data_IF_321216923798
#
_entry.id   IF_321216923798
#
_cell.length_a   1.000
_cell.length_b   1.000
_cell.length_c   1.000
_cell.angle_alpha   90.00
_cell.angle_beta   90.00
_cell.angle_gamma   90.00
#
_symmetry.space_group_name_H-M   'P 1'
#
loop_
_entity.id
_entity.type
_entity.pdbx_description
1 polymer ?
#
# COMPACT_ATOMS: atom_id res chain seq x y z
N UNK A 1 9.21 12.70 -2.76
CA UNK A 1 8.91 11.64 -4.78
C UNK A 1 7.78 11.43 -4.46
N UNK A 2 6.75 11.76 -5.30
CA UNK A 2 5.40 11.33 -5.80
C UNK A 2 5.28 10.13 -6.29
N UNK A 3 4.21 9.09 -5.54
CA UNK A 3 4.18 8.00 -6.09
C UNK A 3 2.86 7.77 -6.83
N UNK A 4 2.63 7.45 -8.00
CA UNK A 4 1.13 7.29 -8.54
C UNK A 4 0.12 6.53 -7.93
N UNK A 5 0.18 5.18 -7.25
CA UNK A 5 -0.94 4.92 -6.31
C UNK A 5 -1.59 5.93 -5.26
N UNK A 6 -1.11 7.42 -5.13
CA UNK A 6 -1.49 8.44 -4.68
C UNK A 6 -2.20 9.06 -5.05
N UNK A 7 -2.52 9.25 -6.55
CA UNK A 7 -3.52 9.82 -7.36
C UNK A 7 -4.72 8.98 -7.45
N UNK A 8 -5.09 7.41 -7.02
CA UNK A 8 -5.78 6.96 -7.00
C UNK A 8 -6.43 7.08 -5.78
N UNK A 9 -6.00 7.12 -4.68
CA UNK A 9 -6.42 7.47 -3.45
C UNK A 9 -6.91 8.96 -3.48
N UNK A 10 -6.19 9.85 -4.42
CA UNK A 10 -7.04 11.39 -4.84
C UNK A 10 -7.82 10.99 -4.85
N UNK A 11 -8.34 10.42 -6.07
CA UNK A 11 -9.36 10.34 -6.95
C UNK A 11 -10.36 9.69 -5.90
N UNK A 12 -10.38 8.25 -5.62
CA UNK A 12 -10.71 7.86 -4.38
C UNK A 12 -11.72 8.69 -3.49
N UNK A 13 -11.01 9.65 -3.01
CA UNK A 13 -11.59 11.01 -2.03
C UNK A 13 -12.65 11.48 -2.38
N UNK A 14 -12.37 11.72 -3.43
CA UNK A 14 -13.34 12.82 -4.60
C UNK A 14 -14.52 12.46 -4.65
N UNK A 15 -14.70 10.73 -5.50
CA UNK A 15 -15.94 10.32 -5.15
C UNK A 15 -16.42 10.11 -3.82
N UNK A 16 -15.55 10.03 -2.82
CA UNK A 16 -16.63 9.89 -1.23
C UNK A 16 -17.39 11.59 -0.73
N UNK A 17 -16.10 12.35 -1.23
CA UNK A 17 -16.55 13.69 -0.91
C UNK A 17 -17.64 13.77 -2.12
N UNK A 18 -17.97 13.98 -2.87
CA UNK A 18 -18.91 13.67 -3.90
C UNK A 18 -19.56 13.29 -3.84
N UNK A 19 -20.07 12.06 -3.34
CA UNK A 19 -21.09 11.06 -2.79
C UNK A 19 -21.43 11.73 -1.54
N UNK A 20 -20.86 12.06 -0.37
CA UNK A 20 -21.28 12.71 1.08
C UNK A 20 -21.79 14.14 0.73
N UNK A 21 -21.57 14.70 -0.44
CA UNK A 21 -22.13 16.40 -0.28
C UNK A 21 -23.39 15.92 -1.54
N UNK A 22 -23.40 15.39 -2.19
CA UNK A 22 -24.54 15.28 -3.10
C UNK A 22 -25.81 14.12 -2.02
N UNK A 23 -24.93 13.45 -0.81
CA UNK A 23 -26.15 13.35 0.07
C UNK A 23 -26.77 14.00 0.66
N UNK A 24 -26.15 15.15 1.13
CA UNK A 24 -26.30 16.13 2.26
C UNK A 24 -26.78 17.44 1.62
N UNK A 25 -26.42 17.93 0.42
CA UNK A 25 -26.17 19.01 0.28
C UNK A 25 -26.66 19.34 -1.16
N UNK A 26 -26.82 18.00 -1.92
CA UNK A 26 -27.06 17.92 -3.69
C UNK A 26 -26.36 18.16 -4.44
N UNK A 27 -26.34 17.71 -5.56
CA UNK A 27 -25.22 17.23 -6.63
C UNK A 27 -24.52 18.32 -7.16
N UNK A 28 -25.06 19.34 -7.34
CA UNK A 28 -24.72 20.78 -7.50
C UNK A 28 -23.22 20.86 -6.85
N UNK A 29 -23.53 21.40 -5.88
CA UNK A 29 -22.49 21.80 -4.72
C UNK A 29 -20.90 20.24 -4.57
N UNK A 30 -21.73 19.02 -5.05
CA UNK A 30 -20.78 17.86 -5.35
C UNK A 30 -19.96 17.98 -6.04
N UNK A 31 -20.55 18.14 -7.50
CA UNK A 31 -19.75 18.47 -8.74
C UNK A 31 -18.67 19.54 -8.96
N UNK A 32 -19.35 20.84 -8.46
CA UNK A 32 -18.24 22.13 -7.91
C UNK A 32 -17.34 21.73 -7.34
N UNK A 33 -17.20 21.28 -5.88
CA UNK A 33 -16.20 20.53 -4.80
C UNK A 33 -15.30 19.60 -5.97
N UNK A 34 -15.89 18.64 -6.41
CA UNK A 34 -15.03 17.72 -7.34
C UNK A 34 -14.59 18.24 -8.83
N UNK A 35 -15.14 19.47 -8.88
CA UNK A 35 -13.98 20.32 -10.29
C UNK A 35 -13.08 20.89 -9.60
N UNK A 36 -13.40 21.33 -8.72
CA UNK A 36 -12.37 22.76 -7.74
C UNK A 36 -10.82 21.35 -7.45
N UNK A 37 -11.35 20.27 -6.73
CA UNK A 37 -10.24 19.95 -6.39
C UNK A 37 -9.78 18.59 -8.14
N UNK A 38 -10.58 18.32 -8.98
CA UNK A 38 -9.74 17.84 -9.66
C UNK A 38 -8.60 18.97 -10.46
N UNK A 39 -9.25 20.26 -10.65
CA UNK A 39 -8.32 21.26 -11.35
C UNK A 39 -7.09 21.81 -10.50
N UNK A 40 -6.80 21.46 -8.99
CA UNK A 40 -5.73 22.01 -8.18
C UNK A 40 -5.55 20.45 -8.23
N UNK A 41 -5.25 19.38 -8.43
CA UNK A 41 -5.10 18.54 -9.04
C UNK A 41 -3.94 18.29 -10.18
N UNK A 42 -4.80 18.78 -11.36
CA UNK A 42 -4.10 19.22 -12.36
C UNK A 42 -2.98 20.11 -12.21
N UNK A 43 -3.41 21.21 -11.67
CA UNK A 43 -2.34 22.40 -11.41
C UNK A 43 -1.01 22.21 -11.04
N UNK A 44 -1.00 20.78 -9.72
CA UNK A 44 0.13 20.68 -9.14
C UNK A 44 0.89 19.64 -9.89
N UNK A 45 0.19 18.74 -11.41
CA UNK A 45 0.67 17.53 -11.63
C UNK A 45 1.24 18.00 -12.86
N UNK A 46 0.64 18.97 -13.48
CA UNK A 46 0.96 19.42 -14.89
C UNK A 46 2.45 19.62 -15.46
N UNK A 47 3.11 21.10 -14.26
CA UNK A 47 4.61 21.34 -14.38
C UNK A 47 5.21 19.87 -14.14
N UNK A 48 5.40 19.13 -13.38
CA UNK A 48 6.09 17.57 -13.27
C UNK A 48 6.39 16.82 -14.66
N UNK A 49 4.74 16.71 -15.24
CA UNK A 49 4.46 15.86 -16.23
C UNK A 49 5.28 16.95 -17.64
N UNK A 50 4.80 17.89 -17.80
CA UNK A 50 5.74 19.24 -18.23
C UNK A 50 7.12 18.85 -18.25
N UNK A 51 7.54 19.08 -17.28
CA UNK A 51 9.18 18.45 -17.08
C UNK A 51 10.02 17.51 -17.67
N UNK A 52 8.88 16.54 -17.15
CA UNK A 52 9.40 14.87 -17.81
C UNK A 52 9.35 14.54 -18.97
N UNK A 53 8.40 15.31 -19.68
CA UNK A 53 8.00 15.26 -20.83
C UNK A 53 9.99 16.18 -21.76
N UNK A 54 9.91 17.18 -21.09
CA UNK A 54 10.84 17.72 -21.74
C UNK A 54 12.65 17.05 -21.73
N UNK A 55 12.54 16.03 -20.58
CA UNK A 55 13.67 15.45 -20.08
C UNK A 55 13.42 14.21 -20.66
N UNK A 56 12.19 13.13 -20.75
CA UNK A 56 12.60 11.79 -20.87
C UNK A 56 12.05 12.03 -22.75
N UNK A 57 11.08 13.00 -23.00
CA UNK A 57 10.68 12.60 -24.63
C UNK A 57 9.49 11.56 -24.83
N UNK A 58 8.80 11.93 -23.51
CA UNK A 58 7.38 11.26 -23.18
C UNK A 58 6.60 11.65 -22.54
N UNK A 59 5.50 11.74 -22.29
CA UNK A 59 4.70 11.52 -21.13
C UNK A 59 4.89 10.68 -20.18
N UNK A 60 5.13 10.95 -18.96
CA UNK A 60 5.32 10.59 -17.27
C UNK A 60 4.56 11.41 -16.88
N UNK A 61 3.22 11.76 -16.28
CA UNK A 61 2.45 12.28 -15.30
C UNK A 61 3.25 12.12 -14.15
N UNK A 62 3.71 11.20 -13.75
CA UNK A 62 4.33 11.33 -11.87
C UNK A 62 5.79 10.80 -12.25
N UNK A 63 6.07 9.48 -12.22
CA UNK A 63 7.29 8.42 -12.67
C UNK A 63 7.22 7.25 -13.07
N UNK A 64 8.41 7.19 -13.59
CA UNK A 64 8.83 5.59 -14.03
C UNK A 64 9.07 4.68 -12.94
N UNK A 65 8.85 3.00 -13.86
CA UNK A 65 9.04 2.58 -12.77
C UNK A 65 8.01 1.16 -12.12
N UNK A 66 6.88 1.70 -13.33
CA UNK A 66 5.45 1.15 -12.59
C UNK A 66 5.58 -0.54 -13.49
N UNK A 67 6.05 -0.56 -14.56
CA UNK A 67 6.81 -1.96 -15.20
C UNK A 67 7.98 -2.42 -14.65
N UNK A 68 8.59 -2.20 -13.73
CA UNK A 68 9.71 -3.34 -13.23
C UNK A 68 8.66 -3.40 -11.66
N UNK A 69 7.80 -2.35 -11.73
CA UNK A 69 7.21 -2.74 -10.11
C UNK A 69 6.09 -3.85 -10.38
N UNK A 70 5.57 -3.93 -11.51
CA UNK A 70 4.72 -5.01 -11.82
C UNK A 70 5.81 -6.33 -12.52
N UNK A 71 6.17 -6.30 -12.87
CA UNK A 71 7.18 -7.35 -13.46
C UNK A 71 7.60 -8.09 -12.26
N UNK A 72 8.42 -7.07 -11.07
CA UNK A 72 8.39 -7.99 -10.30
C UNK A 72 7.52 -8.76 -9.20
N UNK A 73 6.24 -8.10 -9.17
CA UNK A 73 5.31 -8.42 -8.15
C UNK A 73 4.87 -9.52 -8.54
N UNK A 74 4.61 -9.74 -10.33
CA UNK A 74 3.99 -10.66 -10.59
C UNK A 74 4.76 -12.56 -11.08
N UNK A 75 6.29 -12.18 -10.43
CA UNK A 75 6.99 -12.87 -10.85
C UNK A 75 6.82 -14.19 -9.21
N UNK A 76 6.27 -15.46 -9.62
CA UNK A 76 5.79 -16.24 -9.05
C UNK A 76 6.85 -17.13 -8.37
N UNK A 77 8.04 -17.12 -9.26
CA UNK A 77 9.61 -17.87 -9.15
C UNK A 77 10.63 -17.21 -7.65
N UNK A 78 10.19 -15.99 -7.37
CA UNK A 78 10.61 -15.10 -6.63
C UNK A 78 9.98 -14.73 -5.65
N UNK A 79 8.56 -15.22 -5.60
CA UNK A 79 7.45 -15.37 -4.19
C UNK A 79 7.03 -13.71 -4.49
N UNK A 80 7.25 -12.97 -5.66
CA UNK A 80 6.90 -11.23 -5.88
C UNK A 80 8.20 -10.18 -4.98
N UNK A 81 8.77 -10.95 -4.92
CA UNK A 81 10.30 -10.17 -3.75
C UNK A 81 11.43 -9.66 -4.69
N UNK A 82 11.54 -8.08 -4.73
CA UNK A 82 12.35 -8.05 -5.61
C UNK A 82 13.74 -7.94 -4.70
N UNK A 83 14.50 -8.56 -3.85
CA UNK A 83 15.76 -8.89 -3.33
C UNK A 83 16.00 -10.83 -3.89
N UNK A 84 14.87 -11.44 -4.41
CA UNK A 84 14.65 -12.54 -4.81
C UNK A 84 14.64 -12.65 -6.05
N UNK A 85 13.84 -12.18 -6.72
CA UNK A 85 13.70 -11.45 -8.22
C UNK A 85 15.75 -11.27 -8.85
N UNK A 86 15.93 -10.23 -8.00
CA UNK A 86 17.30 -9.69 -7.97
C UNK A 86 18.42 -11.16 -7.97
N UNK A 87 18.16 -11.48 -6.96
CA UNK A 87 19.20 -12.81 -6.70
C UNK A 87 18.99 -13.87 -8.27
N UNK A 88 18.13 -14.08 -8.62
CA UNK A 88 17.47 -15.13 -9.39
C UNK A 88 18.46 -14.45 -10.39
N UNK A 89 18.15 -13.09 -10.98
CA UNK A 89 18.22 -12.80 -12.25
C UNK A 89 19.99 -12.46 -12.27
N UNK A 90 20.70 -12.33 -11.00
CA UNK A 90 22.14 -12.15 -11.36
C UNK A 90 22.47 -13.26 -10.99
N UNK A 91 22.17 -14.99 -10.51
CA UNK A 91 22.46 -16.00 -10.69
C UNK A 91 21.95 -16.48 -11.97
N UNK A 92 21.35 -15.81 -13.15
CA UNK A 92 20.77 -16.69 -14.34
C UNK A 92 22.11 -15.70 -15.04
N UNK A 93 22.28 -14.51 -15.16
CA UNK A 93 23.33 -13.98 -15.89
C UNK A 93 24.80 -13.93 -15.91
N UNK A 94 25.00 -14.14 -14.69
CA UNK A 94 26.40 -14.50 -13.81
C UNK A 94 26.99 -15.92 -13.39
N UNK A 95 25.95 -16.92 -13.85
CA UNK A 95 26.03 -18.06 -13.30
C UNK A 95 26.78 -18.21 -11.71
N UNK A 96 26.13 -17.35 -10.86
CA UNK A 96 26.82 -17.00 -9.27
C UNK A 96 25.50 -17.22 -8.73
N UNK A 97 25.53 -17.73 -7.57
CA UNK A 97 24.44 -17.55 -6.90
C UNK A 97 24.83 -16.43 -5.31
N UNK A 98 23.62 -15.41 -5.28
CA UNK A 98 24.07 -14.58 -4.00
C UNK A 98 23.01 -14.44 -3.52
N UNK A 99 23.10 -14.99 -1.99
CA UNK A 99 21.56 -15.13 -1.10
C UNK A 99 20.64 -13.56 -0.96
N UNK A 100 19.30 -13.83 -1.25
CA UNK A 100 18.59 -12.40 -1.31
C UNK A 100 18.81 -11.30 -0.44
N UNK A 101 19.52 -11.46 0.26
CA UNK A 101 19.84 -10.98 1.41
C UNK A 101 21.35 -10.23 2.30
N UNK A 102 22.28 -11.15 1.19
CA UNK A 102 23.20 -10.81 0.81
C UNK A 102 23.42 -9.32 1.05
N UNK A 103 25.15 -8.67 1.54
CA UNK A 103 25.52 -7.57 1.34
C UNK A 103 26.16 -7.71 -0.03
N UNK A 104 26.69 -8.81 -0.28
CA UNK A 104 27.24 -8.46 -2.23
C UNK A 104 26.19 -8.29 -2.90
N UNK A 105 24.72 -9.07 -2.84
CA UNK A 105 23.77 -8.99 -3.58
C UNK A 105 23.30 -7.40 -3.57
N UNK A 106 23.21 -6.71 -2.39
CA UNK A 106 22.83 -5.14 -2.24
C UNK A 106 23.55 -4.27 -2.88
N UNK A 107 25.13 -4.24 -3.02
CA UNK A 107 26.16 -4.00 -3.99
C UNK A 107 26.00 -3.91 -5.12
N UNK A 108 25.13 -5.08 -6.08
CA UNK A 108 24.62 -4.96 -7.38
C UNK A 108 23.86 -4.26 -7.74
N UNK A 109 24.22 -3.36 -9.04
CA UNK A 109 23.95 -2.82 -9.65
C UNK A 109 22.22 -3.31 -10.18
N UNK A 110 20.98 -3.48 -10.17
CA UNK A 110 20.04 -4.21 -10.45
C UNK A 110 19.85 -3.49 -11.93
N UNK A 111 20.03 -2.36 -12.50
CA UNK A 111 19.45 -1.52 -13.59
C UNK A 111 20.03 -2.60 -14.90
N UNK A 112 21.34 -3.00 -14.88
CA UNK A 112 21.84 -4.16 -15.94
C UNK A 112 20.89 -5.26 -16.09
N UNK A 113 20.85 -5.84 -15.24
CA UNK A 113 19.84 -7.15 -15.24
C UNK A 113 18.66 -6.89 -15.13
N UNK A 114 17.67 -5.79 -14.55
CA UNK A 114 16.52 -5.72 -16.18
C UNK A 114 16.66 -5.51 -17.44
N UNK A 115 17.14 -4.68 -17.68
CA UNK A 115 18.14 -4.54 -19.05
C UNK A 115 17.72 -5.20 -20.22
N UNK A 116 18.68 -6.40 -19.79
CA UNK A 116 18.61 -7.70 -20.08
C UNK A 116 17.07 -8.00 -20.33
N UNK A 117 16.48 -8.03 -18.98
CA UNK A 117 15.30 -8.75 -19.13
C UNK A 117 14.20 -7.82 -19.85
N UNK A 118 14.34 -6.83 -20.11
CA UNK A 118 13.81 -5.67 -21.22
C UNK A 118 13.84 -6.37 -22.69
N UNK A 119 15.39 -6.21 -22.73
CA UNK A 119 15.52 -6.90 -24.30
C UNK A 119 14.64 -7.78 -25.07
N UNK A 120 13.75 -8.39 -24.60
CA UNK A 120 12.81 -9.51 -25.20
C UNK A 120 12.08 -8.52 -25.80
N UNK A 121 11.74 -7.33 -25.75
CA UNK A 121 10.73 -6.21 -26.31
C UNK A 121 11.59 -5.17 -26.80
N UNK A 122 13.00 -5.55 -28.23
CA UNK A 122 13.55 -4.34 -27.73
C UNK A 122 12.90 -2.86 -28.52
N UNK A 123 12.25 -2.59 -29.24
CA UNK A 123 11.47 -1.60 -29.49
C UNK A 123 10.46 -0.79 -28.23
N UNK A 124 10.63 -1.28 -27.29
CA UNK A 124 9.69 -0.48 -26.17
C UNK A 124 10.55 -0.10 -25.14
N UNK A 125 10.34 1.15 -24.41
CA UNK A 125 10.87 1.70 -23.23
C UNK A 125 11.61 0.75 -22.17
N UNK A 126 12.14 0.35 -21.80
CA UNK A 126 12.59 -0.38 -20.70
C UNK A 126 11.10 -0.95 -19.84
N UNK A 127 10.91 0.31 -19.14
CA UNK A 127 9.66 0.27 -18.21
C UNK A 127 8.23 -0.27 -18.98
N UNK A 128 8.33 -0.18 -20.03
CA UNK A 128 7.21 -0.47 -20.90
C UNK A 128 7.49 -1.87 -21.26
N UNK A 129 8.44 -2.40 -22.07
CA UNK A 129 8.73 -4.34 -22.05
C UNK A 129 8.50 -4.37 -20.37
N UNK A 130 9.19 -4.17 -19.18
CA UNK A 130 8.87 -5.09 -18.25
C UNK A 130 7.35 -4.82 -17.42
N UNK A 131 6.66 -3.92 -17.90
CA UNK A 131 5.01 -3.37 -18.13
C UNK A 131 4.70 -4.76 -18.48
N UNK A 132 4.93 -5.04 -19.83
CA UNK A 132 4.39 -5.90 -20.64
C UNK A 132 4.57 -7.62 -20.45
N UNK A 133 5.92 -7.83 -20.12
CA UNK A 133 6.51 -8.99 -19.21
C UNK A 133 5.88 -9.57 -18.34
N UNK A 134 5.56 -8.43 -16.97
CA UNK A 134 4.87 -8.31 -15.40
C UNK A 134 3.15 -8.79 -16.28
N UNK A 135 2.57 -8.36 -17.39
CA UNK A 135 1.26 -8.64 -17.12
C UNK A 135 0.97 -10.09 -18.28
N UNK A 136 2.47 -10.77 -19.16
CA UNK A 136 1.84 -11.89 -19.39
C UNK A 136 2.31 -12.91 -18.32
N UNK A 137 3.00 -12.29 -17.24
CA UNK A 137 3.45 -12.89 -15.87
C UNK A 137 2.05 -13.58 -15.07
N UNK A 138 1.35 -12.28 -14.68
CA UNK A 138 0.03 -12.76 -14.03
C UNK A 138 -1.13 -13.26 -15.10
N UNK A 139 -0.83 -13.62 -16.34
CA UNK A 139 -1.55 -14.48 -17.01
C UNK A 139 -1.34 -15.65 -16.90
N UNK A 140 0.13 -15.74 -17.29
CA UNK A 140 0.39 -17.24 -17.34
C UNK A 140 0.62 -17.84 -15.64
N UNK A 141 0.95 -17.09 -15.04
CA UNK A 141 0.82 -17.89 -13.75
C UNK A 141 -0.68 -17.81 -12.92
N UNK A 142 -1.07 -16.87 -13.24
CA UNK A 142 -2.88 -16.83 -12.76
C UNK A 142 -3.15 -18.56 -13.10
N UNK A 143 -2.90 -18.52 -14.54
CA UNK A 143 -3.80 -19.49 -15.24
C UNK A 143 -3.24 -21.16 -14.89
N UNK A 144 -1.92 -21.06 -14.77
CA UNK A 144 -1.40 -22.38 -14.50
C UNK A 144 -1.74 -22.49 -13.10
N UNK A 145 -1.62 -22.44 -12.33
CA UNK A 145 -1.58 -22.24 -10.94
C UNK A 145 -1.97 -21.10 -10.18
N UNK A 146 -3.38 -20.96 -9.89
CA UNK A 146 -4.08 -19.51 -9.23
C UNK A 146 -4.32 -19.70 -7.78
N UNK A 147 -3.73 -21.15 -7.30
CA UNK A 147 -3.85 -21.45 -5.67
C UNK A 147 -2.82 -20.71 -5.11
N UNK A 148 -1.06 -21.43 -5.74
CA UNK A 148 -0.20 -20.34 -5.69
C UNK A 148 0.45 -19.11 -5.55
N UNK A 149 -0.51 -18.37 -6.81
CA UNK A 149 -0.15 -16.91 -7.01
C UNK A 149 -0.75 -16.38 -6.00
N UNK A 150 -2.02 -16.52 -5.53
CA UNK A 150 -2.83 -16.01 -4.83
C UNK A 150 -2.45 -16.26 -3.46
N UNK A 151 -1.68 -17.41 -3.02
CA UNK A 151 -0.71 -17.71 -1.92
C UNK A 151 0.50 -16.57 -2.17
N UNK A 152 1.16 -16.21 -2.96
CA UNK A 152 2.57 -15.49 -3.14
C UNK A 152 1.19 -13.86 -2.73
N UNK A 153 0.56 -13.75 -3.47
CA UNK A 153 0.07 -12.54 -3.44
C UNK A 153 -0.44 -11.80 -1.69
N UNK A 154 -0.99 -12.87 -1.37
CA UNK A 154 -1.38 -13.12 0.37
C UNK A 154 0.21 -12.69 1.19
N UNK A 155 1.29 -13.85 0.84
CA UNK A 155 2.18 -13.40 1.78
C UNK A 155 2.64 -12.23 0.96
N UNK A 156 2.67 -11.78 -0.03
CA UNK A 156 3.46 -10.07 -0.12
C UNK A 156 2.36 -9.03 0.91
N UNK A 157 1.49 -8.97 0.18
CA UNK A 157 0.73 -8.06 1.52
C UNK A 157 0.69 -8.42 2.58
N UNK A 158 0.95 -9.69 3.77
CA UNK A 158 1.25 -10.14 4.98
C UNK A 158 2.83 -9.29 4.92
N UNK A 159 3.73 -9.47 4.16
CA UNK A 159 5.14 -8.82 4.47
C UNK A 159 5.02 -7.38 4.28
N UNK A 160 4.56 -6.76 3.47
CA UNK A 160 4.26 -5.37 3.39
C UNK A 160 3.38 -4.35 4.99
N UNK A 161 2.62 -5.47 5.47
CA UNK A 161 2.25 -5.17 6.70
C UNK A 161 2.50 -5.34 8.04
N UNK A 162 3.38 -6.36 8.10
CA UNK A 162 4.17 -6.68 9.91
C UNK A 162 5.66 -6.78 9.30
N UNK A 163 6.12 -5.67 8.69
CA UNK A 163 7.29 -5.11 8.42
C UNK A 163 7.24 -3.55 8.12
N UNK A 164 8.50 -3.11 8.95
CA UNK A 164 8.43 -1.29 8.54
C UNK A 164 9.46 -0.96 7.63
N UNK A 165 10.39 0.20 7.77
CA UNK A 165 11.44 0.63 6.49
C UNK A 165 12.46 1.02 7.76
N UNK A 166 13.53 0.28 7.24
CA UNK A 166 14.89 0.59 8.31
C UNK A 166 15.20 -0.76 8.82
N UNK A 167 16.43 -0.58 8.99
CA UNK A 167 17.13 -1.36 9.90
C UNK A 167 16.43 -1.98 11.50
N UNK A 168 16.12 -0.89 12.23
CA UNK A 168 15.01 -1.10 13.48
C UNK A 168 13.96 -1.89 13.41
N UNK A 169 13.03 -1.16 11.87
CA UNK A 169 11.22 -1.90 11.88
C UNK A 169 11.33 -3.37 11.26
N UNK A 170 12.56 -3.32 10.73
CA UNK A 170 13.28 -5.09 9.77
C UNK A 170 14.09 -6.14 11.03
N UNK A 171 14.07 -5.40 11.86
CA UNK A 171 14.20 -6.93 13.39
C UNK A 171 12.97 -7.05 13.82
N UNK A 172 13.44 -8.23 14.68
CA UNK A 172 11.97 -9.12 15.13
C UNK A 172 11.33 -7.93 16.17
N UNK A 173 12.22 -7.50 16.88
CA UNK A 173 10.81 -6.08 17.77
C UNK A 173 10.55 -5.69 17.02
N UNK A 174 11.08 -4.87 16.03
CA UNK A 174 10.25 -4.12 14.89
C UNK A 174 8.91 -4.23 14.52
N UNK A 175 8.96 -5.69 13.78
CA UNK A 175 7.93 -6.40 13.43
C UNK A 175 6.94 -6.74 14.60
N UNK A 176 7.16 -7.16 16.04
CA UNK A 176 6.46 -7.00 16.70
C UNK A 176 5.43 -5.42 17.20
N UNK A 177 6.42 -5.02 17.06
CA UNK A 177 5.35 -3.20 17.46
C UNK A 177 4.81 -3.29 16.01
N UNK A 178 5.41 -3.52 14.93
CA UNK A 178 4.52 -3.34 13.36
C UNK A 178 2.69 -4.09 13.65
N UNK A 179 3.44 -5.64 14.22
CA UNK A 179 1.80 -6.00 13.83
C UNK A 179 1.01 -5.84 15.18
N UNK A 180 1.78 -5.40 16.20
CA UNK A 180 0.64 -4.77 17.34
C UNK A 180 0.19 -3.52 16.75
N UNK A 181 0.58 -2.52 16.20
CA UNK A 181 0.25 -1.06 16.11
C UNK A 181 -0.86 -1.32 14.74
N UNK A 182 -0.74 -2.51 13.71
CA UNK A 182 -1.77 -2.93 13.20
C UNK A 182 -2.86 -3.53 13.37
N UNK A 183 -2.71 -4.36 14.44
CA UNK A 183 -3.84 -5.05 15.06
C UNK A 183 -4.52 -3.87 15.87
N UNK A 184 -4.09 -3.27 16.92
CA UNK A 184 -4.51 -2.48 17.02
C UNK A 184 -5.36 -1.06 16.12
N UNK A 185 -4.94 -0.77 14.92
CA UNK A 185 -5.58 -0.22 13.88
C UNK A 185 -6.54 -0.96 13.55
N UNK A 186 -6.84 -2.47 13.46
CA UNK A 186 -8.15 -2.77 13.16
C UNK A 186 -9.38 -2.86 14.06
N UNK A 187 -8.83 -3.10 15.47
CA UNK A 187 -9.21 -3.11 16.63
C UNK A 187 -10.72 -1.54 16.69
N UNK A 188 -9.59 -0.60 15.81
CA UNK A 188 -10.04 0.54 15.57
C UNK A 188 -11.16 0.86 14.60
N UNK A 189 -10.78 0.45 13.71
CA UNK A 189 -11.78 0.01 12.35
C UNK A 189 -12.70 -0.68 12.69
N UNK A 190 -13.24 -1.20 13.47
CA UNK A 190 -14.01 -2.43 13.96
C UNK A 190 -14.90 -1.50 15.05
N UNK A 191 -14.30 -0.78 15.85
CA UNK A 191 -15.02 -0.03 16.85
C UNK A 191 -15.90 1.13 15.84
N UNK A 192 -14.71 1.57 14.85
CA UNK A 192 -15.97 2.44 14.01
C UNK A 192 -17.62 2.06 13.29
N UNK A 193 -16.95 1.22 12.95
CA UNK A 193 -18.20 0.34 11.95
C UNK A 193 -19.52 0.14 13.07
N UNK A 194 -18.90 -0.44 14.71
CA UNK A 194 -20.15 -0.98 15.83
C UNK A 194 -20.39 0.42 16.13
N UNK A 195 -19.59 2.00 16.30
CA UNK A 195 -20.37 3.17 16.52
C UNK A 195 -21.09 3.54 15.14
N UNK A 196 -21.55 2.41 14.24
CA UNK A 196 -21.72 3.61 12.85
C UNK A 196 -21.23 4.51 12.19
N UNK A 197 -20.10 5.01 12.32
CA UNK A 197 -19.38 6.13 11.64
C UNK A 197 -18.80 5.46 10.31
N UNK A 198 -19.50 5.44 9.68
CA UNK A 198 -19.54 4.45 8.11
C UNK A 198 -18.21 6.09 7.32
N UNK A 199 -19.07 7.05 7.38
CA UNK A 199 -17.73 8.24 6.76
C UNK A 199 -16.30 8.16 6.93
N UNK A 200 -16.36 7.93 8.04
CA UNK A 200 -15.12 7.73 8.63
C UNK A 200 -14.12 6.92 8.42
N UNK A 201 -15.44 5.74 8.91
CA UNK A 201 -14.61 4.44 8.32
C UNK A 201 -14.15 4.17 6.75
N UNK A 202 -14.93 4.52 5.89
CA UNK A 202 -14.86 4.81 4.50
C UNK A 202 -13.80 5.43 4.19
N UNK A 203 -13.32 6.90 4.88
CA UNK A 203 -12.65 7.53 4.55
C UNK A 203 -10.97 7.25 4.66
N UNK A 204 -10.95 6.46 6.02
CA UNK A 204 -9.63 5.87 6.47
C UNK A 204 -9.32 4.78 5.90
N UNK A 205 -10.55 3.66 5.37
CA UNK A 205 -10.51 2.23 4.66
C UNK A 205 -10.21 2.43 2.92
N UNK A 206 -10.37 3.45 2.48
CA UNK A 206 -10.08 3.72 1.22
C UNK A 206 -8.65 3.59 0.83
N UNK A 207 -8.12 4.75 1.50
CA UNK A 207 -6.34 4.83 0.83
C UNK A 207 -5.56 3.84 1.48
N UNK A 208 -6.08 2.85 2.17
CA UNK A 208 -5.12 1.75 2.71
C UNK A 208 -5.64 0.64 2.19
N UNK A 209 -6.98 0.52 1.97
CA UNK A 209 -7.30 -0.66 0.75
C UNK A 209 -6.72 -0.82 -0.86
N UNK A 210 -6.51 0.77 -1.05
CA UNK A 210 -6.33 0.55 -2.59
C UNK A 210 -4.90 0.97 -2.46
N UNK A 211 -4.19 1.72 -1.52
CA UNK A 211 -2.64 0.89 -1.72
C UNK A 211 -2.26 -0.43 -1.18
N UNK A 212 -2.84 -0.80 -0.54
CA UNK A 212 -2.86 -2.42 -0.39
C UNK A 212 -3.20 -2.80 -1.60
N UNK A 213 -4.05 -2.74 -2.20
CA UNK A 213 -4.79 -3.51 -3.88
C UNK A 213 -3.58 -3.10 -4.98
N UNK A 214 -2.72 -2.44 -4.75
CA UNK A 214 -1.74 -1.59 -5.84
C UNK A 214 -0.46 -2.64 -5.02
N UNK A 215 -0.32 -2.82 -4.16
CA UNK A 215 0.48 -3.78 -3.53
C UNK A 215 0.06 -4.99 -4.16
N UNK A 216 -0.55 -5.40 -3.97
CA UNK A 216 -1.22 -6.82 -4.36
C UNK A 216 -0.55 -7.13 -5.56
N UNK A 217 -1.22 -6.28 -6.60
CA UNK A 217 -0.94 -6.40 -8.26
C UNK A 217 0.89 -6.40 -8.80
N UNK A 218 0.99 -5.83 -8.03
CA UNK A 218 2.79 -4.67 -7.96
C UNK A 218 3.90 -5.44 -6.67
N UNK A 219 4.62 -5.26 -6.81
CA UNK A 219 5.59 -5.04 -5.91
C UNK A 219 4.93 -4.45 -4.26
N UNK A 220 4.78 -5.30 -3.64
CA UNK A 220 4.52 -4.94 -2.51
C UNK A 220 5.94 -4.57 -1.35
N UNK A 221 5.96 -3.64 -1.14
CA UNK A 221 7.22 -3.09 -0.69
C UNK A 221 7.11 -2.49 1.03
N UNK A 222 7.26 -2.77 1.99
CA UNK A 222 6.91 -2.19 3.52
C UNK A 222 7.05 -0.81 3.20
N UNK A 223 7.77 -0.10 2.74
CA UNK A 223 7.77 1.55 2.53
C UNK A 223 6.44 1.73 1.85
N UNK A 224 5.75 1.13 0.94
CA UNK A 224 4.33 1.46 0.69
C UNK A 224 3.13 1.74 2.06
N UNK A 225 3.81 0.99 3.03
CA UNK A 225 2.42 1.39 4.14
C UNK A 225 2.74 2.29 4.71
N UNK A 226 4.18 3.07 5.00
CA UNK A 226 4.72 4.14 5.68
C UNK A 226 3.77 4.85 6.21
N UNK A 227 3.59 5.47 4.82
CA UNK A 227 2.58 6.66 4.78
C UNK A 227 0.97 6.41 5.68
N UNK A 228 0.51 5.06 5.60
CA UNK A 228 -0.39 4.55 5.97
C UNK A 228 -0.58 4.27 7.41
N UNK A 229 0.65 4.26 7.53
CA UNK A 229 0.79 4.43 9.50
C UNK A 229 0.07 5.54 10.02
N UNK A 230 0.39 6.61 9.25
CA UNK A 230 -0.59 8.05 9.91
C UNK A 230 -1.90 7.76 10.12
N UNK A 231 -2.57 6.83 9.12
CA UNK A 231 -4.27 6.72 9.30
C UNK A 231 -3.93 5.51 10.36
N UNK A 232 -3.10 4.71 10.40
CA UNK A 232 -3.59 3.85 11.56
C UNK A 232 -3.23 3.80 13.17
N UNK A 233 -2.61 4.66 13.32
CA UNK A 233 -1.99 5.60 14.64
C UNK A 233 -3.15 6.02 14.88
N UNK A 234 -4.28 6.92 14.45
CA UNK A 234 -5.46 7.41 15.06
C UNK A 234 -6.61 6.74 15.44
N UNK A 235 -6.41 5.48 14.65
CA UNK A 235 -7.35 4.54 14.91
C UNK A 235 -7.09 3.02 15.94
N UNK A 236 -5.33 3.05 15.88
CA UNK A 236 -4.83 2.15 17.24
C UNK A 236 -4.86 2.98 18.65
N UNK A 237 -5.10 4.55 18.80
CA UNK A 237 -5.48 5.28 19.71
C UNK A 237 -6.78 5.35 19.97
N UNK A 238 -8.01 5.06 19.32
CA UNK A 238 -9.16 4.73 19.23
C UNK A 238 -9.32 3.55 20.21
N UNK A 239 -8.82 2.61 19.86
CA UNK A 239 -8.80 1.09 20.43
C UNK A 239 -8.55 1.12 21.98
N UNK A 240 -7.56 2.09 22.09
CA UNK A 240 -6.56 2.18 23.09
C UNK A 240 -7.53 3.15 24.45
N UNK A 241 -7.42 4.25 23.92
CA UNK A 241 -8.78 4.82 24.88
C UNK A 241 -10.24 4.54 25.17
N UNK A 242 -10.79 3.52 23.99
CA UNK A 242 -12.14 3.43 24.33
C UNK A 242 -11.65 2.17 25.25
N UNK A 243 -10.63 1.13 25.32
CA UNK A 243 -10.43 0.17 25.99
C UNK A 243 -10.29 1.01 27.40
N UNK A 244 -9.35 1.84 27.66
CA UNK A 244 -9.05 2.60 28.84
C UNK A 244 -10.66 2.86 29.69
N UNK A 245 -11.65 3.81 28.63
CA UNK A 245 -12.81 4.11 29.32
C UNK A 245 -14.10 2.79 29.86
N UNK A 246 -13.45 1.91 29.18
CA UNK A 246 -14.33 0.62 29.49
C UNK A 246 -13.72 -0.47 31.19
N UNK A 247 -12.46 0.12 31.24
CA UNK A 247 -11.87 -0.38 32.28
C UNK A 247 -12.48 0.98 33.48
N UNK A 248 -11.89 2.07 33.38
CA UNK A 248 -12.20 3.08 34.43
C UNK A 248 -14.02 2.93 34.66
N UNK A 249 -14.92 2.66 33.58
CA UNK A 249 -16.52 2.82 34.09
C UNK A 249 -16.84 1.65 34.95
N UNK A 250 -15.92 0.50 34.43
CA UNK A 250 -16.33 -0.93 35.65
C UNK A 250 -15.46 -0.67 37.09
N UNK A 251 -14.63 0.25 37.26
CA UNK A 251 -14.51 0.38 38.65
C UNK A 251 -14.83 1.33 39.59
N UNK A 252 -15.91 2.18 38.92
CA UNK A 252 -17.24 2.94 39.68
C UNK A 252 -18.07 2.16 40.40
N UNK A 253 -18.09 0.66 40.20
CA UNK A 253 -19.05 -0.10 41.19
C UNK A 253 -18.37 -0.06 42.47
N UNK A 254 -18.84 0.78 43.49
CA UNK A 254 -18.84 0.84 45.10
C UNK A 254 -19.62 0.10 45.31
N UNK A 255 -19.04 -0.56 46.37
CA UNK A 255 -20.38 -2.18 47.14
C UNK A 255 -20.83 -0.80 48.01
N UNK A 256 -21.22 0.47 48.17
CA UNK A 256 -21.67 1.06 49.50
C UNK A 256 -23.22 1.47 49.04
N UNK A 257 -23.89 0.88 48.49
CA UNK A 257 -25.32 0.80 47.85
C UNK A 257 -26.10 -0.31 48.18
N UNK A 258 -25.19 -1.44 48.58
CA UNK A 258 -25.89 -2.56 48.95
C UNK A 258 -26.12 -2.28 50.78
N UNK A 259 -26.10 -1.78 51.23
CA UNK A 259 -25.86 -1.56 52.69
C UNK A 259 -26.95 -0.58 53.60
N UNK A 260 -28.12 -0.30 52.68
CA UNK A 260 -29.20 0.74 52.76
C UNK A 260 -30.14 -0.19 53.30
N UNK A 261 -30.83 -0.76 54.79
CA UNK A 261 -31.92 -1.24 55.07
C UNK A 261 -33.04 -0.59 54.95
N UNK A 262 -33.99 -1.21 54.52
CA UNK A 262 -35.36 -0.96 53.82
C UNK A 262 -36.00 -0.13 55.30
N UNK A 263 -36.56 1.26 55.46
CA UNK A 263 -37.04 1.36 56.14
C UNK A 263 -38.70 0.98 56.51
#
# INVERSE_FOLDING_TARGET
>A
MFRPEYLLVGGAFVVLAAIRIATTRGWRPALAGAAVFLLALIVLIVPWTVRNYVVLDRVVPISTGGGKALYVGTFLPADGEYQRVKALLYERYHHRYLPPQSQALNRVNPTPLFDRVAERYPDLPRDSALGKIGKQNFSRYFNEDPVAYLAMTARKVGRMWSSGVGAAMGSTPGRVVQILLVALGLAGFVLLGLRRRWWELLALATPIALVTAVGAVSLAAPRRNEVLMTLVFPLAALAVTSAFAAISSGREWSPEQASSPPS
#
